data_IF_243734332310
#
_entry.id   IF_243734332310
#
_cell.length_a   1.000
_cell.length_b   1.000
_cell.length_c   1.000
_cell.angle_alpha   90.00
_cell.angle_beta   90.00
_cell.angle_gamma   90.00
#
_symmetry.space_group_name_H-M   'P 1'
#
loop_
_entity.id
_entity.type
_entity.pdbx_description
1 polymer ?
#
# COMPACT_ATOMS: atom_id res chain seq x y z
N UNK A 1 5.85 22.61 1.38
CA UNK A 1 4.44 22.21 0.18
C UNK A 1 4.79 20.60 0.18
N UNK A 2 6.47 20.42 -0.33
CA UNK A 2 6.73 19.01 -0.25
C UNK A 2 6.53 17.81 0.50
N UNK A 3 6.90 18.81 1.64
CA UNK A 3 7.13 17.90 2.83
C UNK A 3 5.58 16.69 3.33
N UNK A 4 4.95 17.53 3.06
CA UNK A 4 3.25 17.01 3.49
C UNK A 4 3.03 15.79 2.63
N UNK A 5 3.69 15.98 1.06
CA UNK A 5 3.45 15.07 0.11
C UNK A 5 4.12 13.74 0.61
N UNK A 6 5.40 13.86 1.24
CA UNK A 6 6.13 12.43 1.15
C UNK A 6 5.45 12.49 2.61
N UNK A 7 4.86 13.09 3.47
CA UNK A 7 4.71 12.46 4.83
C UNK A 7 2.95 11.52 4.17
N UNK A 8 2.35 12.22 3.56
CA UNK A 8 0.92 11.54 2.72
C UNK A 8 1.39 10.08 2.20
N UNK A 9 2.40 10.62 1.23
CA UNK A 9 2.60 8.74 0.92
C UNK A 9 2.67 8.18 1.58
N UNK A 10 3.67 8.43 2.33
CA UNK A 10 4.23 7.14 3.39
C UNK A 10 3.22 6.80 4.22
N UNK A 11 2.22 7.23 4.87
CA UNK A 11 0.97 7.12 5.57
C UNK A 11 0.06 6.13 5.02
N UNK A 12 -0.42 6.26 3.39
CA UNK A 12 -0.69 6.08 2.30
C UNK A 12 0.11 4.62 2.05
N UNK A 13 1.23 4.73 2.01
CA UNK A 13 1.80 3.26 1.49
C UNK A 13 1.88 2.54 3.17
N UNK A 14 2.03 3.16 4.60
CA UNK A 14 1.57 2.31 5.45
C UNK A 14 0.57 1.80 5.77
N UNK A 15 -0.79 2.00 5.45
CA UNK A 15 -2.23 1.63 5.10
C UNK A 15 -2.11 0.66 4.89
N UNK A 16 -1.48 0.83 2.81
CA UNK A 16 -2.07 -0.46 2.31
C UNK A 16 -1.55 -1.42 2.55
N UNK A 17 0.24 -1.66 3.28
CA UNK A 17 0.61 -2.49 3.99
C UNK A 17 0.03 -3.07 5.07
N UNK A 18 -0.68 -2.49 5.75
CA UNK A 18 -2.04 -2.90 7.27
C UNK A 18 -3.06 -3.64 6.68
N UNK A 19 -3.69 -3.01 4.96
CA UNK A 19 -4.57 -3.39 4.47
C UNK A 19 -4.48 -4.71 3.75
N UNK A 20 -2.97 -4.92 3.32
CA UNK A 20 -2.76 -6.68 2.67
C UNK A 20 -2.47 -7.46 4.09
N UNK A 21 -2.13 -7.31 4.96
CA UNK A 21 -2.00 -7.80 6.18
C UNK A 21 -3.50 -8.18 6.75
N UNK A 22 -4.07 -7.37 6.73
CA UNK A 22 -5.65 -7.89 7.13
C UNK A 22 -5.85 -9.17 5.67
N UNK A 23 -5.70 -8.52 4.52
CA UNK A 23 -6.04 -9.33 3.73
C UNK A 23 -5.46 -10.88 3.61
N UNK A 24 -4.26 -10.64 3.91
CA UNK A 24 -3.68 -12.47 3.95
C UNK A 24 -4.19 -13.40 5.09
N UNK A 25 -4.89 -12.45 6.26
CA UNK A 25 -4.86 -13.07 7.12
C UNK A 25 -6.39 -13.84 6.77
N UNK A 26 -7.33 -12.93 6.35
CA UNK A 26 -8.45 -13.42 6.01
C UNK A 26 -8.70 -14.45 4.89
N UNK A 27 -7.60 -13.98 3.98
CA UNK A 27 -7.33 -15.47 3.00
C UNK A 27 -6.56 -16.38 3.27
N UNK A 28 -5.82 -16.49 4.43
CA UNK A 28 -5.40 -17.60 5.07
C UNK A 28 -6.62 -18.67 5.74
N UNK A 29 -7.42 -17.92 6.47
CA UNK A 29 -8.76 -18.59 6.64
C UNK A 29 -9.70 -18.85 5.79
N UNK A 30 -9.33 -18.69 4.11
CA UNK A 30 -10.79 -18.88 3.58
C UNK A 30 -11.55 -17.89 3.35
N UNK A 31 -11.57 -16.98 4.02
CA UNK A 31 -12.51 -15.73 4.39
C UNK A 31 -12.46 -14.36 3.14
N UNK A 32 -11.59 -14.70 2.17
CA UNK A 32 -11.91 -13.67 0.73
C UNK A 32 -10.92 -14.70 -0.33
N UNK A 33 -11.22 -14.55 -1.89
CA UNK A 33 -10.28 -14.92 -2.65
C UNK A 33 -9.15 -14.64 -2.99
N UNK A 34 -8.57 -15.17 -4.02
CA UNK A 34 -7.58 -15.23 -4.43
C UNK A 34 -7.48 -13.85 -4.82
N UNK A 35 -7.94 -13.15 -5.84
CA UNK A 35 -8.40 -12.19 -6.42
C UNK A 35 -8.91 -10.79 -5.33
N UNK A 36 -9.62 -10.79 -4.72
CA UNK A 36 -8.85 -9.93 -3.27
C UNK A 36 -7.92 -9.95 -2.96
N UNK A 37 -7.46 -10.84 -2.11
CA UNK A 37 -5.74 -10.81 -2.22
C UNK A 37 -4.94 -10.06 -3.36
N UNK A 38 -4.94 -10.66 -4.24
CA UNK A 38 -4.36 -9.74 -5.37
C UNK A 38 -4.57 -8.28 -5.66
N UNK A 39 -6.22 -7.96 -5.67
CA UNK A 39 -6.24 -6.30 -5.25
C UNK A 39 -5.60 -5.82 -4.20
N UNK A 40 -5.30 -6.27 -3.30
CA UNK A 40 -5.13 -5.51 -2.00
C UNK A 40 -3.45 -5.78 -2.53
N UNK A 41 -2.63 -6.49 -2.61
CA UNK A 41 -1.13 -6.53 -3.34
C UNK A 41 -0.74 -5.48 -4.35
N UNK A 42 -1.96 -5.16 -4.88
CA UNK A 42 -1.43 -4.45 -6.32
C UNK A 42 -1.38 -2.94 -5.65
N UNK A 43 -2.50 -2.52 -5.03
CA UNK A 43 -2.88 -1.67 -4.23
C UNK A 43 -1.79 -1.13 -3.07
N UNK A 44 -0.88 -2.54 -2.61
CA UNK A 44 0.17 -2.03 -1.87
C UNK A 44 1.58 -1.58 -3.08
N UNK A 45 1.44 -2.24 -3.66
CA UNK A 45 2.39 -1.82 -4.82
C UNK A 45 2.22 -0.56 -5.22
N UNK A 46 0.92 -0.20 -5.77
CA UNK A 46 0.98 1.16 -6.14
C UNK A 46 1.02 2.22 -5.26
N UNK A 47 1.04 1.92 -3.92
CA UNK A 47 0.81 2.94 -2.66
C UNK A 47 2.91 3.18 -2.70
N UNK A 48 3.35 2.49 -3.07
CA UNK A 48 5.12 1.98 -3.04
C UNK A 48 6.00 2.73 -3.89
N UNK A 49 5.08 2.93 -5.05
CA UNK A 49 5.37 3.65 -6.85
C UNK A 49 5.48 4.68 -6.18
N UNK A 50 4.29 5.40 -5.74
CA UNK A 50 3.63 6.78 -5.41
C UNK A 50 5.02 7.37 -4.54
N UNK A 51 5.27 6.75 -3.13
CA UNK A 51 6.41 6.66 -2.32
C UNK A 51 7.47 7.14 -2.82
N UNK A 52 7.94 6.41 -3.49
CA UNK A 52 9.30 6.05 -4.61
C UNK A 52 9.11 7.62 -5.38
N UNK A 53 7.93 7.50 -6.17
CA UNK A 53 8.55 9.13 -7.11
C UNK A 53 8.14 10.07 -6.62
N UNK A 54 7.37 10.48 -5.16
CA UNK A 54 7.84 11.66 -4.51
C UNK A 54 9.29 11.58 -3.96
N UNK A 55 9.42 10.63 -2.94
CA UNK A 55 11.23 10.76 -2.55
C UNK A 55 11.99 10.76 -3.56
N UNK A 56 11.75 10.76 -5.09
CA UNK A 56 12.69 10.86 -5.86
C UNK A 56 12.49 12.68 -6.29
N UNK A 57 11.31 12.88 -6.30
CA UNK A 57 10.92 14.42 -6.47
C UNK A 57 11.73 15.30 -5.37
N UNK A 58 12.25 14.60 -4.45
CA UNK A 58 13.07 15.48 -3.16
C UNK A 58 14.57 15.51 -3.16
N UNK A 59 14.85 14.28 -4.27
CA UNK A 59 16.40 14.31 -4.43
C UNK A 59 17.22 14.91 -5.47
#
# INVERSE_FOLDING_TARGET
>A
MFEDELVEARISYTEACNHHAQMADLHRDGAISDEELMEAIENMRQAKEDLEEVRSNYC
#
